data_IF_577632408011
#
_entry.id   IF_577632408011
#
_cell.length_a   1.000
_cell.length_b   1.000
_cell.length_c   1.000
_cell.angle_alpha   90.00
_cell.angle_beta   90.00
_cell.angle_gamma   90.00
#
_symmetry.space_group_name_H-M   'P 1'
#
loop_
_entity.id
_entity.type
_entity.pdbx_description
1 polymer ?
#
# COMPACT_ATOMS: atom_id res chain seq x y z
N UNK A 1 -5.46 0.29 -28.30
CA UNK A 1 -4.44 -0.33 -28.26
C UNK A 1 -3.75 -0.90 -27.14
N UNK A 2 -3.17 -2.12 -27.99
CA UNK A 2 -2.88 -3.36 -27.20
C UNK A 2 -1.71 -3.07 -26.03
N UNK A 3 -1.82 -3.22 -25.09
CA UNK A 3 -0.65 -3.18 -23.60
C UNK A 3 -0.54 -4.49 -23.30
N UNK A 4 0.34 -5.37 -24.14
CA UNK A 4 0.70 -6.64 -23.23
C UNK A 4 1.98 -6.41 -22.14
N UNK A 5 1.71 -5.89 -21.44
CA UNK A 5 2.95 -6.26 -19.94
C UNK A 5 2.76 -7.68 -19.44
N UNK A 6 3.66 -7.40 -18.58
CA UNK A 6 4.18 -8.55 -17.47
C UNK A 6 5.00 -9.72 -18.38
N UNK A 7 6.32 -9.48 -18.55
CA UNK A 7 6.66 -10.99 -17.77
C UNK A 7 7.48 -10.73 -17.11
N UNK A 8 6.26 -11.76 -16.22
CA UNK A 8 6.92 -12.32 -14.99
C UNK A 8 8.34 -12.85 -14.72
N UNK A 9 9.28 -12.75 -14.44
CA UNK A 9 10.23 -12.66 -14.28
C UNK A 9 10.42 -13.69 -12.80
N UNK A 10 10.59 -15.45 -13.29
CA UNK A 10 10.69 -16.01 -11.59
C UNK A 10 11.82 -15.67 -10.71
N UNK A 11 11.33 -14.58 -10.46
CA UNK A 11 12.45 -14.64 -8.80
C UNK A 11 12.26 -15.37 -8.19
N UNK A 12 13.28 -16.32 -8.49
CA UNK A 12 13.44 -17.80 -7.07
C UNK A 12 14.14 -17.10 -6.39
N UNK A 13 13.65 -16.63 -5.02
CA UNK A 13 14.75 -15.95 -4.08
C UNK A 13 14.09 -17.56 -3.03
N UNK A 14 15.76 -17.81 -2.89
CA UNK A 14 15.56 -19.14 -2.17
C UNK A 14 14.93 -18.93 -0.61
N UNK A 15 13.87 -20.13 -0.40
CA UNK A 15 13.15 -19.68 0.98
C UNK A 15 13.84 -19.28 2.45
N UNK A 16 15.21 -19.72 2.00
CA UNK A 16 15.96 -19.77 3.06
C UNK A 16 16.61 -18.09 3.35
N UNK A 17 16.73 -17.73 1.90
CA UNK A 17 17.23 -15.73 2.15
C UNK A 17 16.03 -15.08 2.31
N UNK A 18 14.50 -15.89 2.18
CA UNK A 18 13.49 -14.77 2.54
C UNK A 18 13.30 -14.99 4.18
N UNK A 19 13.91 -16.54 4.86
CA UNK A 19 13.58 -16.72 5.77
C UNK A 19 14.47 -15.81 6.98
N UNK A 20 16.13 -15.92 6.33
CA UNK A 20 16.56 -14.65 7.11
C UNK A 20 16.86 -13.26 7.15
N UNK A 21 15.88 -12.55 5.78
CA UNK A 21 15.80 -11.47 5.58
C UNK A 21 14.69 -11.01 6.77
N UNK A 22 13.66 -11.75 6.84
CA UNK A 22 12.55 -11.66 7.84
C UNK A 22 13.14 -11.80 9.08
N UNK A 23 14.01 -12.71 9.53
CA UNK A 23 14.31 -12.75 11.31
C UNK A 23 15.23 -11.09 11.07
N UNK A 24 16.05 -10.56 10.32
CA UNK A 24 16.84 -9.12 10.85
C UNK A 24 15.81 -8.39 10.68
N UNK A 25 14.76 -8.11 9.54
CA UNK A 25 13.92 -7.55 9.65
C UNK A 25 13.42 -7.63 11.01
N UNK A 26 13.01 -8.89 11.45
CA UNK A 26 12.27 -8.73 13.02
C UNK A 26 13.27 -7.88 14.50
N UNK A 27 14.79 -8.17 14.03
CA UNK A 27 15.13 -7.11 14.80
C UNK A 27 15.48 -5.98 15.00
N UNK A 28 15.72 -5.59 14.14
CA UNK A 28 15.79 -4.70 13.38
C UNK A 28 14.23 -3.18 13.02
N UNK A 29 13.73 -3.19 14.43
CA UNK A 29 12.06 -2.94 14.49
C UNK A 29 12.20 -1.33 13.87
N UNK A 30 11.48 -0.86 12.70
CA UNK A 30 11.56 0.03 12.29
C UNK A 30 10.82 0.92 13.44
N UNK A 31 9.82 0.43 14.11
CA UNK A 31 9.07 1.47 15.02
C UNK A 31 9.10 1.08 16.41
N UNK A 32 8.95 1.72 17.62
CA UNK A 32 9.07 1.05 19.07
C UNK A 32 7.30 0.41 19.22
N UNK A 33 7.37 -0.11 20.30
CA UNK A 33 6.29 -1.01 20.29
C UNK A 33 5.62 -0.42 20.76
N UNK A 34 5.46 0.65 21.78
CA UNK A 34 4.43 1.27 22.02
C UNK A 34 3.42 1.87 20.80
N UNK A 35 4.83 2.35 19.88
CA UNK A 35 3.75 3.05 18.78
C UNK A 35 3.23 1.70 17.74
N UNK A 36 3.99 0.47 17.42
CA UNK A 36 3.50 -0.74 16.85
C UNK A 36 1.97 -1.22 17.26
N UNK A 37 1.55 -0.74 18.52
CA UNK A 37 0.46 -1.43 19.78
C UNK A 37 -0.36 -0.35 19.10
N UNK A 38 -0.63 0.77 18.73
CA UNK A 38 -1.37 1.47 18.44
C UNK A 38 -2.33 1.44 16.63
N UNK A 39 -1.68 0.88 16.20
CA UNK A 39 -1.86 0.00 14.68
C UNK A 39 -3.11 -1.14 15.14
N UNK A 40 -4.21 -0.18 14.20
CA UNK A 40 -5.61 -1.01 13.89
C UNK A 40 -5.43 -1.67 12.60
N UNK A 41 -5.92 -3.56 12.69
CA UNK A 41 -5.87 -4.21 12.04
C UNK A 41 -7.14 -4.48 11.36
N UNK A 42 -7.52 -4.72 10.09
CA UNK A 42 -9.43 -5.13 9.72
C UNK A 42 -9.09 -6.14 8.62
N UNK A 43 -10.06 -6.60 8.44
CA UNK A 43 -10.21 -7.75 7.22
C UNK A 43 -11.08 -6.70 6.14
N UNK A 44 -10.96 -5.16 6.20
CA UNK A 44 -12.14 -4.67 5.50
C UNK A 44 -11.46 -3.90 4.89
N UNK A 45 -11.77 -3.05 3.52
CA UNK A 45 -11.10 -1.79 3.33
C UNK A 45 -11.51 -0.67 4.09
N UNK A 46 -11.33 0.35 4.04
CA UNK A 46 -11.46 1.50 4.75
C UNK A 46 -12.51 2.17 3.61
N UNK A 47 -13.54 2.53 5.42
CA UNK A 47 -14.82 2.76 4.93
C UNK A 47 -14.84 4.31 3.34
N UNK A 48 -13.30 5.25 3.68
CA UNK A 48 -13.55 5.80 2.78
C UNK A 48 -13.49 5.46 1.45
N UNK A 49 -12.16 4.36 1.13
CA UNK A 49 -11.89 3.36 0.17
C UNK A 49 -13.40 2.76 -0.45
N UNK A 50 -14.91 2.10 0.34
CA UNK A 50 -15.85 2.02 0.03
C UNK A 50 -16.55 2.70 -0.16
N UNK A 51 -16.97 4.20 -0.01
CA UNK A 51 -17.41 5.30 -0.56
C UNK A 51 -17.18 6.14 -1.24
N UNK A 52 -16.25 5.36 -2.25
CA UNK A 52 -15.63 6.25 -2.77
C UNK A 52 -16.09 5.70 -4.46
N UNK A 53 -17.08 6.80 -4.86
CA UNK A 53 -17.38 6.69 -6.31
C UNK A 53 -16.27 6.37 -7.57
N UNK A 54 -14.91 6.84 -6.87
CA UNK A 54 -13.97 6.38 -8.42
C UNK A 54 -12.73 5.05 -7.70
N UNK A 55 -13.16 4.28 -7.01
CA UNK A 55 -12.69 3.48 -6.47
C UNK A 55 -12.53 2.33 -7.57
N UNK A 56 -11.04 1.93 -7.85
CA UNK A 56 -10.79 1.35 -8.91
C UNK A 56 -10.61 -0.11 -8.66
N UNK A 57 -11.48 -0.06 -7.85
CA UNK A 57 -12.24 -1.63 -7.74
C UNK A 57 -12.29 -2.45 -8.79
N UNK A 58 -13.32 -1.71 -9.75
CA UNK A 58 -14.09 -2.22 -10.87
C UNK A 58 -12.43 -2.46 -12.20
N UNK A 59 -11.82 -2.05 -11.64
CA UNK A 59 -10.50 -1.77 -13.16
C UNK A 59 -9.25 -3.36 -12.75
N UNK A 60 -9.14 -3.72 -11.43
CA UNK A 60 -8.99 -5.03 -10.75
C UNK A 60 -9.81 -5.93 -10.86
N UNK A 61 -10.95 -5.95 -10.82
CA UNK A 61 -12.03 -6.75 -11.05
C UNK A 61 -13.32 -6.75 -11.54
N UNK A 62 -13.16 -6.51 -12.58
CA UNK A 62 -14.08 -6.01 -13.36
C UNK A 62 -15.18 -7.31 -13.71
N UNK A 63 -15.22 -8.06 -13.18
CA UNK A 63 -16.51 -8.86 -12.70
C UNK A 63 -16.56 -9.50 -11.94
N UNK A 64 -16.67 -8.64 -10.77
CA UNK A 64 -17.37 -8.79 -9.40
C UNK A 64 -17.06 -9.59 -8.74
N UNK A 65 -15.75 -10.82 -9.18
CA UNK A 65 -15.25 -11.77 -8.35
C UNK A 65 -15.44 -11.88 -6.77
N UNK A 66 -15.01 -13.05 -5.65
CA UNK A 66 -14.66 -12.75 -4.48
C UNK A 66 -13.57 -12.37 -4.10
N UNK A 67 -13.24 -11.21 -3.55
CA UNK A 67 -11.92 -10.64 -3.47
C UNK A 67 -11.57 -10.90 -1.55
N UNK A 68 -10.52 -11.08 -1.28
CA UNK A 68 -9.80 -10.87 -0.12
C UNK A 68 -9.53 -9.08 0.44
N UNK A 69 -9.33 -8.31 1.52
CA UNK A 69 -9.14 -7.38 1.81
C UNK A 69 -8.37 -7.68 2.90
N UNK A 70 -7.54 -6.51 3.36
CA UNK A 70 -6.93 -6.25 4.99
C UNK A 70 -7.02 -4.85 4.92
N UNK A 71 -6.66 -4.41 5.61
CA UNK A 71 -6.49 -2.69 6.18
C UNK A 71 -5.68 -2.57 7.40
N UNK A 72 -4.94 -1.53 7.69
CA UNK A 72 -4.37 -1.40 8.77
C UNK A 72 -4.37 0.46 9.51
N UNK A 73 -4.59 0.98 9.99
CA UNK A 73 -3.96 2.39 10.36
C UNK A 73 -3.66 2.93 11.46
N UNK A 74 -2.92 3.96 11.42
CA UNK A 74 -2.26 4.88 12.44
C UNK A 74 -2.86 6.15 12.84
N UNK A 75 -3.07 6.44 14.33
CA UNK A 75 -3.29 8.46 14.19
C UNK A 75 -2.16 8.73 14.28
N UNK A 76 -1.78 9.99 13.53
CA UNK A 76 -0.54 11.11 13.77
C UNK A 76 -1.03 12.15 14.07
N UNK A 77 -0.02 12.59 15.26
CA UNK A 77 -0.35 13.55 15.77
C UNK A 77 0.17 14.90 15.10
N UNK A 78 -0.01 16.09 15.13
CA UNK A 78 -0.02 17.07 14.74
C UNK A 78 1.88 17.34 14.43
N UNK A 79 2.54 16.96 15.73
CA UNK A 79 3.79 17.08 15.75
C UNK A 79 4.62 15.28 14.61
N UNK A 80 3.79 15.02 15.05
CA UNK A 80 4.35 13.81 13.95
C UNK A 80 4.46 14.02 12.23
N UNK A 81 3.33 15.28 11.28
CA UNK A 81 2.78 15.51 10.54
C UNK A 81 3.88 16.66 10.37
N UNK A 82 3.61 17.67 10.73
CA UNK A 82 4.52 19.02 10.68
C UNK A 82 3.62 20.18 9.65
N UNK A 83 4.45 20.65 9.22
CA UNK A 83 3.89 21.87 8.22
C UNK A 83 4.21 21.17 6.78
N UNK A 84 4.29 19.62 6.60
CA UNK A 84 3.98 18.86 5.24
C UNK A 84 3.16 18.77 4.78
N UNK A 85 2.62 18.98 3.65
CA UNK A 85 1.67 18.50 2.49
C UNK A 85 1.46 17.07 2.56
N UNK A 86 0.44 17.09 2.39
CA UNK A 86 -0.33 15.60 2.13
C UNK A 86 0.34 14.65 1.12
N UNK A 87 1.02 15.47 0.02
CA UNK A 87 1.67 14.92 -0.82
C UNK A 87 3.08 14.39 -0.25
N UNK A 88 3.67 15.12 0.31
CA UNK A 88 4.95 15.20 0.74
C UNK A 88 4.96 13.98 2.36
N UNK A 89 3.43 13.66 2.84
CA UNK A 89 3.43 12.60 3.70
C UNK A 89 3.27 11.48 2.97
N UNK A 90 2.24 11.61 1.92
CA UNK A 90 2.07 10.25 1.02
C UNK A 90 3.24 9.37 0.37
N UNK A 91 4.14 10.69 0.26
CA UNK A 91 5.07 9.95 -0.99
C UNK A 91 6.05 9.51 0.47
N UNK A 92 6.81 10.42 0.99
CA UNK A 92 7.37 9.71 2.45
C UNK A 92 7.07 8.25 2.78
N UNK A 93 5.58 8.20 2.90
CA UNK A 93 5.02 7.21 3.48
C UNK A 93 5.26 5.97 2.44
N UNK A 94 4.55 6.42 0.94
CA UNK A 94 4.78 5.06 -0.14
C UNK A 94 6.12 5.11 -0.47
N UNK A 95 7.33 5.92 -0.39
CA UNK A 95 8.91 5.32 -0.21
C UNK A 95 9.13 4.17 0.71
N UNK A 96 8.74 4.87 2.12
CA UNK A 96 9.21 3.81 3.00
C UNK A 96 8.71 2.50 3.24
N UNK A 97 7.33 2.62 2.60
CA UNK A 97 6.15 1.12 2.22
C UNK A 97 7.35 0.17 1.25
N UNK A 98 7.86 1.12 0.23
CA UNK A 98 8.32 0.21 -0.47
C UNK A 98 9.89 0.18 -0.66
N UNK A 99 10.17 0.16 0.56
CA UNK A 99 11.51 0.67 0.64
C UNK A 99 12.40 -0.55 1.93
N UNK A 100 11.51 -1.40 1.79
CA UNK A 100 11.77 -2.84 2.73
C UNK A 100 13.07 -3.39 1.56
N UNK A 101 13.77 -4.33 2.65
CA UNK A 101 15.25 -4.60 1.70
C UNK A 101 15.09 -5.96 0.78
N UNK A 102 13.61 -6.07 0.95
CA UNK A 102 13.38 -7.09 -0.53
C UNK A 102 13.04 -6.10 -2.24
N UNK A 103 12.64 -5.05 -1.92
CA UNK A 103 11.78 -3.98 -2.47
C UNK A 103 13.17 -3.23 -3.13
N UNK A 104 13.89 -3.13 -2.09
CA UNK A 104 14.84 -1.76 -2.41
C UNK A 104 14.92 -0.59 -4.01
N UNK A 105 14.08 0.44 -3.84
CA UNK A 105 14.03 1.20 -5.31
C UNK A 105 14.15 2.64 -5.05
N UNK A 106 15.45 2.85 -5.50
CA UNK A 106 15.99 3.73 -5.64
C UNK A 106 15.18 5.34 -6.20
N UNK A 107 13.99 4.80 -6.57
CA UNK A 107 13.67 6.22 -7.60
C UNK A 107 12.00 6.74 -7.04
N UNK A 108 11.90 6.65 -6.06
CA UNK A 108 10.87 7.04 -5.06
C UNK A 108 11.34 8.21 -4.18
N UNK A 109 10.48 9.43 -5.24
CA UNK A 109 10.73 10.65 -4.33
C UNK A 109 10.25 10.78 -2.92
N UNK A 110 10.48 11.19 -1.44
CA UNK A 110 10.07 11.55 -0.53
C UNK A 110 9.10 12.43 -0.28
N UNK A 111 9.41 13.29 -1.41
CA UNK A 111 7.95 14.74 -1.53
C UNK A 111 7.77 14.64 -2.39
N UNK A 112 7.47 13.89 -3.49
CA UNK A 112 6.17 14.07 -4.84
C UNK A 112 6.00 12.60 -5.09
N UNK A 113 4.49 12.54 -4.60
CA UNK A 113 4.03 11.32 -5.63
C UNK A 113 4.74 11.04 -6.44
N UNK A 114 4.65 9.89 -7.17
CA UNK A 114 4.97 9.15 -8.35
C UNK A 114 3.72 9.37 -9.40
N UNK A 115 4.07 9.67 -10.62
CA UNK A 115 2.80 10.11 -11.56
C UNK A 115 1.95 8.91 -11.79
N UNK A 116 0.49 9.23 -11.82
CA UNK A 116 -0.55 7.96 -12.39
C UNK A 116 0.02 7.32 -13.76
N UNK A 117 0.10 6.19 -13.76
CA UNK A 117 0.67 4.96 -14.76
C UNK A 117 2.32 4.91 -14.75
N UNK A 118 2.39 5.41 -13.42
CA UNK A 118 4.06 4.96 -13.59
C UNK A 118 4.28 3.69 -13.00
N UNK A 119 5.50 2.93 -13.94
CA UNK A 119 5.94 2.03 -13.27
C UNK A 119 6.52 1.59 -12.12
N UNK A 120 6.32 0.96 -11.24
CA UNK A 120 7.36 0.56 -9.76
C UNK A 120 7.70 -1.11 -10.44
N UNK A 121 8.69 -1.21 -10.00
CA UNK A 121 9.13 -2.38 -9.46
C UNK A 121 9.32 -3.34 -10.80
N UNK A 122 9.98 -2.82 -11.97
CA UNK A 122 10.19 -3.48 -13.30
C UNK A 122 9.02 -3.67 -14.12
N UNK A 123 7.67 -2.98 -13.43
CA UNK A 123 6.45 -3.18 -14.29
C UNK A 123 5.86 -3.53 -13.41
N UNK A 124 5.86 -4.09 -12.27
CA UNK A 124 4.85 -5.09 -11.37
C UNK A 124 3.84 -4.27 -10.75
N UNK A 125 3.89 -3.44 -10.32
CA UNK A 125 3.23 -2.13 -9.72
C UNK A 125 3.03 -1.23 -10.99
N UNK A 126 1.89 -0.32 -10.08
CA UNK A 126 1.32 0.79 -11.60
C UNK A 126 0.66 1.44 -10.90
N UNK A 127 1.14 2.99 -10.71
CA UNK A 127 0.55 3.93 -9.99
C UNK A 127 -1.22 3.91 -10.64
N UNK A 128 -2.39 4.02 -10.03
CA UNK A 128 -3.48 4.36 -11.21
C UNK A 128 -4.43 5.24 -10.80
N UNK A 129 -4.12 5.90 -9.40
CA UNK A 129 -4.50 7.23 -9.32
C UNK A 129 -3.59 7.83 -8.45
N UNK A 130 -3.82 9.03 -8.04
CA UNK A 130 -3.23 9.93 -7.22
C UNK A 130 -4.59 10.99 -6.94
N UNK A 131 -4.73 11.75 -5.71
CA UNK A 131 -5.32 12.71 -4.85
C UNK A 131 -4.73 13.52 -4.07
N UNK A 132 -4.26 14.57 -4.18
CA UNK A 132 -3.71 15.52 -2.94
C UNK A 132 -4.68 16.86 -3.36
N UNK A 133 -5.15 16.79 -1.90
CA UNK A 133 -6.32 18.43 -1.57
C UNK A 133 -5.57 19.50 -1.08
N UNK A 134 -4.76 20.06 -2.02
CA UNK A 134 -4.22 21.49 -1.47
C UNK A 134 -5.64 22.66 -1.33
N UNK A 135 -6.63 22.09 -1.95
CA UNK A 135 -7.11 23.34 -1.82
C UNK A 135 -8.96 23.13 -2.12
N UNK A 136 -9.30 21.72 -1.38
CA UNK A 136 -10.84 21.27 -1.34
C UNK A 136 -11.36 20.82 -0.01
N UNK A 137 -12.78 20.46 0.60
CA UNK A 137 -13.12 20.56 1.75
C UNK A 137 -12.41 19.06 2.71
N UNK A 138 -12.04 19.85 3.74
CA UNK A 138 -11.80 18.58 4.66
C UNK A 138 -12.40 16.92 5.48
N UNK A 139 -13.07 16.67 4.20
CA UNK A 139 -13.76 15.23 4.34
C UNK A 139 -13.47 14.37 3.40
N UNK A 140 -12.67 14.76 2.27
CA UNK A 140 -12.14 13.85 1.21
C UNK A 140 -10.84 13.67 1.50
N UNK A 141 -10.17 12.13 1.52
CA UNK A 141 -9.09 11.85 1.85
C UNK A 141 -8.21 12.49 0.40
N UNK A 142 -6.47 12.72 1.08
CA UNK A 142 -5.75 12.47 -0.05
C UNK A 142 -5.47 11.17 -0.44
N UNK A 143 -5.08 10.52 -1.08
CA UNK A 143 -5.27 9.10 -1.60
C UNK A 143 -3.73 8.84 -2.69
N UNK A 144 -3.11 7.63 -3.08
CA UNK A 144 -2.50 7.13 -3.83
C UNK A 144 -3.43 5.98 -3.57
N UNK A 145 -3.16 5.00 -5.22
CA UNK A 145 -3.93 3.85 -5.64
C UNK A 145 -2.78 3.50 -6.50
N UNK A 146 -2.28 1.93 -6.26
CA UNK A 146 -1.04 1.19 -7.09
C UNK A 146 -1.94 -0.02 -6.92
N UNK A 147 -1.67 -0.32 -8.25
CA UNK A 147 -2.11 -1.37 -9.21
C UNK A 147 -1.32 -2.73 -9.25
N UNK A 148 -1.53 -3.80 -9.54
CA UNK A 148 -0.81 -4.89 -9.60
C UNK A 148 -1.80 -6.21 -10.32
N UNK A 149 -0.64 -6.84 -10.59
CA UNK A 149 -1.20 -8.27 -11.76
C UNK A 149 -2.13 -7.80 -13.17
N UNK A 150 -2.65 -8.28 -13.23
CA UNK A 150 -3.54 -8.28 -14.63
C UNK A 150 -4.97 -8.79 -14.49
N UNK A 151 -6.18 -8.12 -14.94
CA UNK A 151 -7.52 -8.48 -15.30
C UNK A 151 -8.09 -9.42 -15.76
N UNK A 152 -6.61 -10.05 -17.02
CA UNK A 152 -7.02 -11.10 -17.94
C UNK A 152 -5.65 -12.52 -17.10
N UNK A 153 -5.64 -12.21 -16.16
CA UNK A 153 -4.86 -13.05 -15.56
C UNK A 153 -5.42 -14.20 -14.47
N UNK A 154 -4.88 -14.76 -13.43
CA UNK A 154 -5.63 -15.52 -12.38
C UNK A 154 -5.35 -14.01 -11.37
N UNK A 155 -4.34 -13.10 -11.05
CA UNK A 155 -4.25 -12.68 -9.77
C UNK A 155 -4.65 -11.10 -10.38
N UNK A 156 -5.20 -10.18 -9.37
CA UNK A 156 -4.93 -8.45 -9.69
C UNK A 156 -5.66 -7.82 -8.70
N UNK A 157 -5.19 -7.04 -8.27
CA UNK A 157 -5.41 -6.35 -7.30
C UNK A 157 -4.65 -5.05 -6.78
N UNK A 158 -5.30 -4.26 -5.77
CA UNK A 158 -4.64 -2.77 -5.29
C UNK A 158 -3.85 -2.99 -4.15
N UNK A 159 -3.41 -1.72 -3.98
CA UNK A 159 -2.91 -1.11 -2.38
C UNK A 159 -3.55 0.63 -2.58
N UNK A 160 -3.80 0.78 -1.66
CA UNK A 160 -4.42 1.96 -1.33
C UNK A 160 -3.83 2.94 -0.20
N UNK A 161 -3.41 4.13 0.07
CA UNK A 161 -2.68 4.53 0.60
C UNK A 161 -3.77 6.19 1.14
N UNK A 162 -4.51 6.09 2.16
CA UNK A 162 -5.03 7.04 2.09
C UNK A 162 -4.93 7.92 3.59
N UNK A 163 -4.58 9.82 3.06
CA UNK A 163 -4.24 10.68 4.19
C UNK A 163 -5.68 11.47 4.85
N UNK A 164 -6.36 10.61 5.86
CA UNK A 164 -7.56 11.67 6.79
C UNK A 164 -6.86 12.52 7.27
N UNK A 165 -7.45 13.89 7.25
CA UNK A 165 -7.26 14.82 8.36
C UNK A 165 -7.85 14.67 9.73
N UNK A 166 -7.79 14.90 10.80
CA UNK A 166 -8.52 15.12 11.96
C UNK A 166 -8.25 16.51 12.83
N UNK A 167 -9.07 16.51 13.64
CA UNK A 167 -8.61 17.61 14.65
C UNK A 167 -7.67 18.07 15.08
N UNK A 168 -6.68 16.84 15.66
CA UNK A 168 -5.44 17.16 16.24
C UNK A 168 -4.13 15.98 15.45
N UNK A 169 -4.68 16.20 13.85
CA UNK A 169 -3.33 15.42 13.32
C UNK A 169 -4.20 14.51 12.21
N UNK A 170 -3.87 13.56 12.00
CA UNK A 170 -3.71 12.86 10.72
C UNK A 170 -4.32 11.19 10.51
N UNK A 171 -5.06 10.46 10.00
CA UNK A 171 -4.52 9.13 10.17
C UNK A 171 -4.31 8.60 8.67
N UNK A 172 -3.10 7.86 8.69
CA UNK A 172 -2.82 7.14 7.52
C UNK A 172 -3.62 5.47 7.64
N UNK A 173 -4.20 5.25 6.64
CA UNK A 173 -5.35 4.12 5.87
C UNK A 173 -4.23 3.39 4.91
N UNK A 174 -3.76 2.20 5.20
CA UNK A 174 -3.59 1.16 4.27
C UNK A 174 -4.62 0.19 3.90
N UNK A 175 -5.17 -0.12 2.43
CA UNK A 175 -5.95 -0.94 2.26
C UNK A 175 -5.53 -1.81 1.07
N UNK A 176 -5.53 -2.93 1.20
CA UNK A 176 -5.25 -4.01 0.03
C UNK A 176 -6.32 -4.95 -0.18
N UNK A 177 -6.15 -5.08 -1.59
CA UNK A 177 -7.53 -5.88 -2.00
C UNK A 177 -7.03 -6.82 -3.28
N UNK A 178 -7.19 -8.21 -3.39
CA UNK A 178 -6.40 -8.72 -4.53
C UNK A 178 -8.18 -9.82 -4.91
N UNK A 179 -8.11 -10.23 -6.18
CA UNK A 179 -9.08 -11.19 -6.30
C UNK A 179 -8.38 -12.21 -7.17
N UNK A 180 -9.15 -12.81 -8.09
CA UNK A 180 -8.65 -13.69 -9.14
C UNK A 180 -9.63 -13.36 -10.58
N UNK A 181 -9.42 -12.56 -11.02
CA UNK A 181 -10.59 -11.83 -12.31
C UNK A 181 -10.84 -13.04 -12.74
N UNK A 182 -10.86 -13.96 -13.64
CA UNK A 182 -10.86 -14.89 -14.46
C UNK A 182 -11.55 -15.64 -13.83
N UNK A 183 -11.65 -16.38 -12.35
CA UNK A 183 -12.30 -17.18 -11.70
C UNK A 183 -12.67 -16.99 -10.55
N UNK A 184 -14.12 -17.40 -10.48
CA UNK A 184 -14.32 -16.81 -8.79
C UNK A 184 -14.17 -17.75 -8.24
N UNK A 185 -12.69 -17.65 -7.61
CA UNK A 185 -12.08 -18.29 -6.66
C UNK A 185 -11.12 -17.38 -6.10
N UNK A 186 -10.73 -17.62 -4.52
CA UNK A 186 -9.60 -17.25 -4.68
C UNK A 186 -8.14 -17.06 -5.57
N UNK A 187 -7.37 -16.07 -5.37
CA UNK A 187 -6.11 -16.72 -6.35
C UNK A 187 -5.23 -17.42 -5.65
N UNK A 188 -5.10 -17.34 -4.32
CA UNK A 188 -4.36 -18.25 -3.86
C UNK A 188 -4.58 -18.87 -2.37
N UNK A 189 -3.98 -19.97 -2.07
CA UNK A 189 -4.25 -20.48 -1.02
C UNK A 189 -4.62 -19.37 0.52
N UNK A 190 -4.61 -19.85 1.57
CA UNK A 190 -4.98 -19.13 2.77
C UNK A 190 -3.80 -18.94 3.86
N UNK A 191 -2.83 -19.58 3.45
CA UNK A 191 -1.63 -18.94 4.29
C UNK A 191 -1.01 -18.27 2.89
N UNK A 192 -1.06 -18.30 2.26
CA UNK A 192 -0.44 -16.80 1.67
C UNK A 192 -0.81 -15.61 1.89
N UNK A 193 -2.45 -15.76 1.94
CA UNK A 193 -2.83 -14.58 2.34
C UNK A 193 -2.56 -13.92 4.00
N UNK A 194 -2.20 -15.02 4.33
CA UNK A 194 -2.04 -15.20 6.13
C UNK A 194 -0.11 -14.49 6.00
N UNK A 195 0.58 -14.41 5.31
CA UNK A 195 2.22 -14.25 4.69
C UNK A 195 1.53 -12.72 4.29
N UNK A 196 1.18 -12.50 3.19
CA UNK A 196 1.11 -11.27 3.27
C UNK A 196 0.29 -10.08 4.52
N UNK A 197 -0.27 -10.48 4.74
CA UNK A 197 -1.21 -10.11 5.89
C UNK A 197 -0.07 -9.19 6.92
N UNK A 198 0.84 -10.39 7.05
CA UNK A 198 1.96 -10.34 8.22
C UNK A 198 3.40 -9.19 7.58
N UNK A 199 3.30 -9.72 6.74
CA UNK A 199 4.48 -8.72 5.20
C UNK A 199 3.45 -7.38 5.11
N UNK A 200 2.58 -7.14 4.58
CA UNK A 200 1.85 -6.13 4.46
C UNK A 200 1.75 -4.88 5.91
N UNK A 201 1.82 -5.59 7.08
CA UNK A 201 1.42 -4.72 8.16
C UNK A 201 3.02 -4.25 8.40
N UNK A 202 4.32 -5.23 7.99
CA UNK A 202 5.71 -4.84 8.20
C UNK A 202 6.06 -3.69 7.35
N UNK A 203 6.06 -4.12 6.02
CA UNK A 203 5.91 -2.20 4.98
C UNK A 203 4.75 -1.12 5.42
N UNK A 204 4.02 -1.38 6.06
CA UNK A 204 2.87 -0.21 7.09
C UNK A 204 3.68 0.24 7.64
N UNK A 205 4.62 -0.36 9.08
CA UNK A 205 5.60 0.24 9.59
C UNK A 205 6.88 0.94 9.31
N UNK A 206 7.24 0.73 7.88
CA UNK A 206 8.46 1.15 7.49
C UNK A 206 7.90 2.28 6.77
N UNK A 207 6.41 2.37 6.31
CA UNK A 207 5.82 3.65 5.55
C UNK A 207 6.02 4.70 6.82
N UNK A 208 5.46 3.87 8.26
CA UNK A 208 5.49 5.09 9.28
C UNK A 208 6.67 5.61 9.92
N UNK A 209 7.56 5.01 10.05
CA UNK A 209 9.14 4.81 9.95
C UNK A 209 9.90 5.94 9.26
N UNK A 210 9.31 5.67 8.25
CA UNK A 210 9.83 6.89 7.19
C UNK A 210 9.10 8.58 7.69
N UNK A 211 7.30 8.20 7.62
CA UNK A 211 6.76 9.66 7.55
C UNK A 211 7.93 10.36 9.40
N UNK A 212 8.19 9.29 10.00
CA UNK A 212 8.52 9.90 11.23
C UNK A 212 9.90 10.51 11.50
N UNK A 213 10.58 9.45 10.65
CA UNK A 213 12.37 9.78 10.25
C UNK A 213 13.07 11.32 9.81
N UNK A 214 11.73 11.86 9.38
CA UNK A 214 11.95 13.19 8.40
C UNK A 214 12.10 13.91 9.77
N UNK A 215 13.64 14.63 9.78
CA UNK A 215 13.97 15.63 10.86
C UNK A 215 13.92 17.14 10.00
#
# INVERSE_FOLDING_TARGET
MSLSMFTVSKLLVPTAVVGLGITIYLQDRPLPAARTATITSYQQLSPSFSSSSQSLSSIINPRNHISIADSYKIRLSKADIRDRSDEEILATFTRGFFAGPVLELESLSGKTLPQKYSLLFGGNFMVLYTKTEDSKPRDCPSCVEIGYGDDRKQFSGMHSFELIHGRDGAVIWYSSVSCNPTINKRPFPSWVFAFHRWYARTLFMDGIAAVLATE
#
